data_IF_072828599706
#
_entry.id   IF_072828599706
#
_cell.length_a   1.000
_cell.length_b   1.000
_cell.length_c   1.000
_cell.angle_alpha   90.00
_cell.angle_beta   90.00
_cell.angle_gamma   90.00
#
_symmetry.space_group_name_H-M   'P 1'
#
loop_
_entity.id
_entity.type
_entity.pdbx_description
1 polymer ?
#
# COMPACT_ATOMS: atom_id res chain seq x y z
N UNK A 1 2.66 -7.70 11.03
CA UNK A 1 3.36 -8.43 9.69
C UNK A 1 2.72 -8.16 8.40
N UNK A 2 1.58 -8.69 7.77
CA UNK A 2 1.41 -8.99 6.33
C UNK A 2 1.08 -7.56 5.88
N UNK A 3 -0.27 -6.54 6.68
CA UNK A 3 0.19 -5.41 6.43
C UNK A 3 0.97 -4.28 6.36
N UNK A 4 1.91 -4.59 6.50
CA UNK A 4 3.24 -3.48 7.11
C UNK A 4 3.97 -3.87 5.70
N UNK A 5 4.16 -5.60 5.29
CA UNK A 5 4.93 -6.09 4.11
C UNK A 5 4.30 -5.48 3.29
N UNK A 6 2.77 -5.36 2.90
CA UNK A 6 2.41 -5.09 1.60
C UNK A 6 2.13 -3.63 1.22
N UNK A 7 2.14 -2.79 2.51
CA UNK A 7 2.50 -1.32 2.58
C UNK A 7 3.51 -0.95 1.96
N UNK A 8 4.43 -1.69 2.44
CA UNK A 8 6.49 -1.94 2.02
C UNK A 8 6.47 -1.77 0.65
N UNK A 9 6.04 -2.62 0.16
CA UNK A 9 5.94 -3.19 -1.24
C UNK A 9 5.51 -1.88 -2.35
N UNK A 10 4.95 -0.57 -1.69
CA UNK A 10 4.36 -0.18 -2.66
C UNK A 10 5.22 0.91 -3.12
N UNK A 11 5.03 1.53 -4.50
CA UNK A 11 6.15 2.65 -4.78
C UNK A 11 6.37 3.90 -3.74
N UNK A 12 7.45 4.28 -3.40
CA UNK A 12 7.74 5.53 -2.65
C UNK A 12 6.64 6.72 -2.63
N UNK A 13 6.05 6.91 -3.74
CA UNK A 13 4.86 8.22 -3.78
C UNK A 13 3.81 7.52 -3.28
N UNK A 14 3.33 6.34 -3.49
CA UNK A 14 2.30 5.72 -3.64
C UNK A 14 2.05 5.10 -1.66
N UNK A 15 2.84 4.84 -0.92
CA UNK A 15 3.34 4.70 0.10
C UNK A 15 3.32 5.87 0.68
N UNK A 16 3.73 7.05 0.45
CA UNK A 16 3.65 8.54 1.02
C UNK A 16 2.53 8.96 1.24
N UNK A 17 1.92 8.72 0.20
CA UNK A 17 0.35 9.10 0.22
C UNK A 17 -0.49 8.31 1.01
N UNK A 18 -0.82 7.17 0.97
CA UNK A 18 -0.99 6.19 1.76
C UNK A 18 -0.77 6.34 3.73
N UNK A 19 0.14 6.43 3.45
CA UNK A 19 0.40 6.94 5.50
C UNK A 19 0.22 7.82 5.50
N UNK A 20 0.12 9.13 5.08
CA UNK A 20 -0.31 10.33 5.54
C UNK A 20 -1.54 10.33 5.57
N UNK A 21 -2.15 10.03 4.84
CA UNK A 21 -3.82 9.92 4.61
C UNK A 21 -4.47 9.30 5.73
N UNK A 22 -4.25 7.64 5.46
CA UNK A 22 -4.89 6.97 6.35
C UNK A 22 -4.28 6.57 7.82
N UNK A 23 -2.79 6.82 7.47
CA UNK A 23 -2.28 6.15 9.00
C UNK A 23 -2.30 7.43 10.15
N UNK A 24 -1.73 8.54 9.09
CA UNK A 24 -1.94 9.78 9.69
C UNK A 24 -2.93 10.46 10.36
N UNK A 25 -4.02 10.32 9.43
CA UNK A 25 -5.21 10.97 9.15
C UNK A 25 -5.01 12.14 8.66
N UNK A 26 -3.72 12.75 7.95
CA UNK A 26 -3.69 14.23 7.73
C UNK A 26 -5.06 14.38 6.38
N UNK A 27 -5.44 15.79 6.11
CA UNK A 27 -6.28 16.04 5.12
C UNK A 27 -5.43 16.27 3.67
N UNK A 28 -6.47 15.76 2.64
CA UNK A 28 -5.79 15.48 1.10
C UNK A 28 -5.01 16.82 0.62
N UNK A 29 -5.65 18.14 1.19
CA UNK A 29 -5.07 18.95 0.33
C UNK A 29 -3.87 19.40 1.38
N UNK A 30 -3.87 18.49 2.28
CA UNK A 30 -2.02 19.23 3.44
C UNK A 30 -1.04 18.03 3.00
N UNK A 31 -1.72 16.71 2.60
CA UNK A 31 -0.85 15.50 1.83
C UNK A 31 -0.41 16.42 0.52
N UNK A 32 -1.66 16.50 -0.35
CA UNK A 32 -1.09 16.98 -1.74
C UNK A 32 -0.13 18.48 -1.79
N UNK A 33 -0.44 19.37 -0.62
CA UNK A 33 0.86 20.61 -0.47
C UNK A 33 2.47 19.64 0.15
N UNK A 34 2.34 19.11 1.11
CA UNK A 34 3.32 18.27 1.77
C UNK A 34 4.46 17.79 0.62
N UNK A 35 3.58 16.88 -0.42
CA UNK A 35 4.33 16.34 -1.14
C UNK A 35 4.83 17.23 -2.92
N UNK A 36 4.12 18.32 -2.83
CA UNK A 36 4.66 19.11 -4.43
C UNK A 36 3.55 18.55 -5.29
N UNK A 37 2.64 17.58 -4.87
CA UNK A 37 1.11 17.27 -5.86
C UNK A 37 0.11 18.18 -6.24
N UNK A 38 -0.66 18.25 -7.51
CA UNK A 38 -1.86 18.48 -7.72
C UNK A 38 -2.66 17.38 -6.35
N UNK A 39 -4.06 18.22 -6.07
CA UNK A 39 -5.14 17.21 -5.26
C UNK A 39 -5.38 16.06 -6.02
N UNK A 40 -5.66 16.09 -7.42
CA UNK A 40 -5.90 14.88 -8.50
C UNK A 40 -5.02 13.88 -8.05
N UNK A 41 -3.54 14.80 -8.48
CA UNK A 41 -2.43 13.69 -8.91
C UNK A 41 -2.59 12.54 -7.15
N UNK A 42 -2.69 13.26 -5.97
CA UNK A 42 -2.64 13.06 -4.26
C UNK A 42 -3.81 11.64 -4.37
N UNK A 43 -5.00 12.20 -4.68
CA UNK A 43 -6.19 11.12 -4.67
C UNK A 43 -5.91 10.31 -5.95
N UNK A 44 -5.11 10.23 -7.23
CA UNK A 44 -4.90 8.98 -8.22
C UNK A 44 -3.62 7.93 -7.60
N UNK A 45 -2.89 8.71 -6.72
CA UNK A 45 -1.98 7.70 -6.48
C UNK A 45 -2.41 7.28 -4.84
N UNK A 46 -3.47 7.90 -4.28
CA UNK A 46 -3.95 7.36 -3.00
C UNK A 46 -4.81 6.11 -2.98
N UNK A 47 -5.95 6.39 -4.60
CA UNK A 47 -6.34 4.76 -4.74
C UNK A 47 -5.75 3.84 -5.24
N UNK A 48 -4.75 3.66 -5.87
CA UNK A 48 -3.55 2.71 -6.37
C UNK A 48 -2.81 2.05 -5.50
N UNK A 49 -2.59 2.98 -4.34
CA UNK A 49 -1.88 2.76 -2.88
C UNK A 49 -3.16 1.81 -2.72
N UNK A 50 -4.01 1.85 -2.22
CA UNK A 50 -5.16 1.46 -1.77
C UNK A 50 -5.47 0.02 -2.34
N UNK A 51 -5.73 -0.06 -3.60
CA UNK A 51 -5.74 -0.95 -4.69
C UNK A 51 -4.58 -2.11 -4.44
N UNK A 52 -3.43 -1.91 -4.53
CA UNK A 52 -2.21 -2.29 -4.70
C UNK A 52 -2.52 -3.36 -3.15
N UNK A 53 -2.13 -2.38 -2.06
CA UNK A 53 -2.54 -3.08 -0.95
C UNK A 53 -3.58 -4.14 -0.32
N UNK A 54 -5.27 -3.68 -1.00
CA UNK A 54 -5.51 -4.82 -1.32
C UNK A 54 -5.46 -5.95 -1.74
N UNK A 55 -5.01 -5.71 -3.12
CA UNK A 55 -4.59 -7.11 -3.57
C UNK A 55 -3.77 -7.99 -3.62
N UNK A 56 -2.85 -7.59 -2.66
CA UNK A 56 -1.35 -7.90 -1.54
C UNK A 56 -2.11 -8.56 -0.66
N UNK A 57 -3.15 -8.04 -0.29
CA UNK A 57 -3.51 -8.80 0.62
C UNK A 57 -4.71 -9.73 0.60
N UNK A 58 -5.13 -10.06 -0.97
CA UNK A 58 -6.03 -11.37 -1.54
C UNK A 58 -4.90 -11.97 -1.64
N UNK A 59 -4.23 -11.93 -2.73
CA UNK A 59 -3.45 -13.15 -2.75
C UNK A 59 -2.70 -13.64 -1.92
N UNK A 60 -3.48 -14.51 -1.03
CA UNK A 60 -2.75 -15.46 -0.11
C UNK A 60 -1.89 -16.03 -1.12
N UNK A 61 -0.56 -16.21 -0.42
CA UNK A 61 0.68 -17.22 -0.80
C UNK A 61 0.07 -18.46 -0.29
N UNK A 62 0.15 -18.85 -1.79
CA UNK A 62 -0.23 -20.67 -0.84
C UNK A 62 0.97 -20.74 0.11
N UNK A 63 0.73 -21.05 0.58
CA UNK A 63 1.82 -21.85 1.43
C UNK A 63 2.10 -23.22 0.51
N UNK A 64 3.55 -22.97 0.29
CA UNK A 64 4.31 -23.96 -0.40
C UNK A 64 4.90 -25.12 0.96
N UNK A 65 3.37 -25.54 1.25
CA UNK A 65 3.68 -26.03 2.62
C UNK A 65 3.47 -27.38 2.03
N UNK A 66 4.33 -28.18 0.46
CA UNK A 66 3.92 -29.88 0.55
C UNK A 66 5.20 -30.05 0.99
N UNK A 67 5.50 -30.56 2.54
CA UNK A 67 6.36 -31.61 3.15
C UNK A 67 6.08 -32.30 2.45
N UNK A 68 6.60 -33.45 1.59
CA UNK A 68 8.16 -34.63 2.45
C UNK A 68 7.71 -35.41 2.64
N UNK A 69 7.47 -36.54 1.96
CA UNK A 69 8.27 -37.99 2.16
C UNK A 69 8.23 -38.80 0.83
N UNK A 70 9.15 -39.87 1.30
CA UNK A 70 9.28 -41.28 0.65
C UNK A 70 10.17 -41.09 -0.86
N UNK A 71 11.20 -41.40 -0.93
CA UNK A 71 12.28 -42.22 -0.53
C UNK A 71 14.17 -41.53 -0.86
#
# INVERSE_FOLDING_TARGET
>A
ERVAAAVAALPADQRRVLVMRDVQGLPGRIVASRLGLSTAAMKSRLHRARTAVREALREEPVRAEGEGDGT
#
